data_IF_697975358727
#
_entry.id   IF_697975358727
#
_cell.length_a   1.000
_cell.length_b   1.000
_cell.length_c   1.000
_cell.angle_alpha   90.00
_cell.angle_beta   90.00
_cell.angle_gamma   90.00
#
_symmetry.space_group_name_H-M   'P 1'
#
loop_
_entity.id
_entity.type
_entity.pdbx_description
1 polymer ?
#
# COMPACT_ATOMS: atom_id res chain seq x y z
N UNK A 1 -15.67 15.70 -4.73
CA UNK A 1 -13.95 15.49 -4.50
C UNK A 1 -13.45 16.23 -5.40
N UNK A 2 -13.86 17.18 -5.67
CA UNK A 2 -12.86 18.03 -6.45
C UNK A 2 -12.90 19.06 -6.23
N UNK A 3 -12.42 19.42 -4.80
CA UNK A 3 -12.46 20.53 -3.79
C UNK A 3 -10.52 19.92 -3.34
N UNK A 4 -10.44 18.65 -3.45
CA UNK A 4 -9.08 18.16 -3.49
C UNK A 4 -8.19 17.48 -4.63
N UNK A 5 -8.69 18.41 -5.94
CA UNK A 5 -7.89 17.96 -6.99
C UNK A 5 -6.85 17.60 -7.24
N UNK A 6 -5.90 19.22 -6.83
CA UNK A 6 -4.88 19.51 -7.03
C UNK A 6 -4.11 18.74 -5.86
N UNK A 7 -4.49 17.86 -4.72
CA UNK A 7 -3.81 16.91 -3.94
C UNK A 7 -4.13 15.53 -4.28
N UNK A 8 -5.02 15.21 -5.10
CA UNK A 8 -5.18 13.54 -6.02
C UNK A 8 -3.79 14.19 -7.24
N UNK A 9 -3.58 15.14 -7.40
CA UNK A 9 -2.74 14.78 -8.64
C UNK A 9 -0.84 15.00 -8.25
N UNK A 10 -1.02 15.87 -6.78
CA UNK A 10 0.06 16.02 -6.37
C UNK A 10 0.11 14.19 -5.81
N UNK A 11 -0.39 13.20 -5.27
CA UNK A 11 -0.40 11.98 -4.86
C UNK A 11 -0.08 11.46 -6.50
N UNK A 12 -0.94 11.43 -7.33
CA UNK A 12 -0.35 10.51 -8.59
C UNK A 12 1.06 11.17 -9.43
N UNK A 13 1.10 12.01 -8.77
CA UNK A 13 2.98 12.51 -9.45
C UNK A 13 3.73 11.59 -8.42
N UNK A 14 3.54 11.66 -7.50
CA UNK A 14 4.24 10.84 -6.28
C UNK A 14 4.20 9.43 -6.44
N UNK A 15 3.14 9.10 -7.16
CA UNK A 15 3.07 7.25 -7.52
C UNK A 15 3.93 7.26 -8.76
N UNK A 16 3.85 8.06 -9.99
CA UNK A 16 4.21 8.22 -11.18
C UNK A 16 6.31 8.20 -10.51
N UNK A 17 6.52 8.65 -9.84
CA UNK A 17 7.86 9.03 -9.55
C UNK A 17 8.53 7.11 -9.18
N UNK A 18 7.59 6.74 -8.06
CA UNK A 18 7.79 5.45 -7.68
C UNK A 18 7.97 4.57 -8.73
N UNK A 19 6.73 4.82 -9.96
CA UNK A 19 7.03 3.68 -10.91
C UNK A 19 7.95 4.12 -12.00
N UNK A 20 8.34 5.55 -11.77
CA UNK A 20 9.81 5.84 -12.97
C UNK A 20 10.89 5.15 -12.40
N UNK A 21 11.00 5.08 -10.98
CA UNK A 21 12.42 4.22 -10.38
C UNK A 21 12.33 2.72 -10.34
N UNK A 22 10.90 2.25 -10.07
CA UNK A 22 11.24 0.49 -10.33
C UNK A 22 11.18 0.32 -11.96
N UNK A 23 11.33 1.55 -13.21
CA UNK A 23 11.95 1.02 -14.07
C UNK A 23 12.99 1.54 -14.44
N UNK A 24 13.53 2.02 -13.92
CA UNK A 24 15.13 2.76 -13.86
C UNK A 24 15.93 1.19 -13.55
N UNK A 25 15.34 1.24 -12.31
CA UNK A 25 15.76 0.02 -12.09
C UNK A 25 15.95 -1.48 -12.73
N UNK A 26 14.96 -1.44 -13.32
CA UNK A 26 14.37 -2.71 -14.21
C UNK A 26 15.62 -2.73 -15.80
N UNK A 27 16.19 -1.47 -16.14
CA UNK A 27 17.12 -1.14 -16.96
C UNK A 27 18.05 -1.68 -16.34
N UNK A 28 18.48 -1.05 -15.67
CA UNK A 28 19.88 -0.73 -14.77
C UNK A 28 20.46 -2.59 -14.46
N UNK A 29 19.58 -3.31 -13.85
CA UNK A 29 19.58 -4.73 -12.84
C UNK A 29 18.21 -5.49 -12.93
N UNK A 30 17.68 -5.43 -14.10
CA UNK A 30 16.28 -6.53 -13.95
C UNK A 30 16.83 -7.91 -14.52
N UNK A 31 18.18 -8.31 -14.39
CA UNK A 31 18.53 -9.95 -13.84
C UNK A 31 18.30 -10.30 -12.50
N UNK A 32 18.13 -9.07 -11.78
CA UNK A 32 18.32 -9.21 -10.15
C UNK A 32 16.93 -8.47 -9.73
N UNK A 33 15.90 -8.03 -10.77
CA UNK A 33 14.64 -8.36 -10.31
C UNK A 33 13.48 -9.32 -10.58
N UNK A 34 12.80 -10.19 -9.93
CA UNK A 34 12.23 -11.34 -10.16
C UNK A 34 10.87 -10.35 -9.79
N UNK A 35 10.24 -9.38 -10.24
CA UNK A 35 9.02 -9.21 -10.11
C UNK A 35 8.50 -8.44 -11.51
N UNK A 36 7.36 -9.16 -11.83
CA UNK A 36 6.79 -9.28 -12.90
C UNK A 36 5.11 -9.41 -12.50
N UNK A 37 4.44 -8.68 -13.36
CA UNK A 37 2.72 -8.93 -13.35
C UNK A 37 2.95 -10.64 -12.99
N UNK A 38 2.00 -10.88 -11.52
CA UNK A 38 1.89 -12.76 -11.74
C UNK A 38 2.87 -12.69 -10.60
N UNK A 39 3.99 -12.51 -10.47
CA UNK A 39 4.57 -12.69 -9.00
C UNK A 39 4.33 -13.07 -8.08
N UNK A 40 3.24 -11.91 -8.04
CA UNK A 40 2.23 -12.24 -6.78
C UNK A 40 2.54 -12.42 -5.13
N UNK A 41 3.91 -11.23 -4.91
CA UNK A 41 4.63 -11.72 -3.74
C UNK A 41 4.21 -10.41 -2.66
N UNK A 42 3.95 -9.75 -3.74
CA UNK A 42 3.46 -7.90 -2.73
C UNK A 42 1.91 -8.23 -2.45
N UNK A 43 1.19 -9.25 -3.17
CA UNK A 43 -0.10 -9.37 -3.28
C UNK A 43 -0.35 -10.31 -1.71
N UNK A 44 0.83 -10.55 -1.27
CA UNK A 44 0.16 -11.70 0.21
C UNK A 44 0.87 -11.03 1.60
N UNK A 45 2.40 -9.66 1.57
CA UNK A 45 2.92 -8.61 2.38
C UNK A 45 1.59 -7.89 2.96
N UNK A 46 1.72 -8.04 4.19
CA UNK A 46 0.40 -6.93 5.01
C UNK A 46 1.67 -5.49 5.37
N UNK A 47 0.83 -4.59 4.79
CA UNK A 47 0.98 -3.08 5.02
C UNK A 47 0.01 -2.54 5.34
N UNK A 48 0.03 -0.93 6.06
CA UNK A 48 -1.00 -0.19 5.93
C UNK A 48 -0.99 0.68 4.68
N UNK A 49 -1.93 1.43 4.60
CA UNK A 49 -2.13 2.84 3.54
C UNK A 49 -2.29 3.96 3.95
N UNK A 50 -1.59 4.48 3.47
CA UNK A 50 -1.84 6.30 4.26
C UNK A 50 -3.17 6.82 3.85
N UNK A 51 -4.34 7.83 4.73
CA UNK A 51 -5.39 8.30 4.32
C UNK A 51 -5.65 8.45 2.67
N UNK A 52 -4.72 9.36 2.26
CA UNK A 52 -4.48 9.31 0.59
C UNK A 52 -4.74 8.33 -0.14
N UNK A 53 -3.83 7.06 -0.27
CA UNK A 53 -4.07 6.12 -0.84
C UNK A 53 -5.19 5.61 -0.75
N UNK A 54 -5.64 5.44 0.59
CA UNK A 54 -6.76 4.73 1.17
C UNK A 54 -8.23 5.07 -0.11
N UNK A 55 -8.35 6.36 0.01
CA UNK A 55 -9.13 7.34 -0.17
C UNK A 55 -9.30 7.15 -1.90
N UNK A 56 -8.09 7.19 -2.25
CA UNK A 56 -7.70 7.22 -3.98
C UNK A 56 -8.18 5.79 -4.37
N UNK A 57 -8.12 4.41 -3.44
CA UNK A 57 -7.93 3.33 -3.64
C UNK A 57 -9.54 3.08 -3.89
N UNK A 58 -10.16 3.24 -2.91
CA UNK A 58 -12.07 3.37 -2.90
C UNK A 58 -12.56 3.76 -4.11
N UNK A 59 -12.01 5.04 -4.57
CA UNK A 59 -12.90 6.11 -5.40
C UNK A 59 -12.55 5.00 -7.09
N UNK A 60 -11.30 4.94 -6.76
CA UNK A 60 -11.29 3.49 -8.34
C UNK A 60 -11.79 2.39 -8.41
N UNK A 61 -11.70 1.83 -6.74
CA UNK A 61 -12.56 0.48 -6.67
C UNK A 61 -14.60 0.71 -6.73
N UNK A 62 -14.74 1.98 -6.54
CA UNK A 62 -15.95 2.20 -6.87
C UNK A 62 -16.64 2.70 -8.35
N UNK A 63 -15.38 2.35 -9.19
CA UNK A 63 -15.46 2.99 -10.65
C UNK A 63 -15.54 1.42 -11.43
N UNK A 64 -15.29 0.56 -10.23
CA UNK A 64 -15.51 -0.87 -11.31
C UNK A 64 -16.86 -1.34 -11.09
N UNK A 65 -17.45 -2.69 -12.31
CA UNK A 65 -18.36 -3.13 -12.50
C UNK A 65 -18.76 -3.79 -11.15
N UNK A 66 -20.33 -3.90 -11.21
CA UNK A 66 -20.94 -4.27 -10.17
C UNK A 66 -20.35 -5.93 -9.91
N UNK A 67 -19.93 -6.61 -10.90
CA UNK A 67 -19.46 -8.13 -10.90
C UNK A 67 -17.76 -8.04 -10.05
N UNK A 68 -17.26 -7.17 -10.62
CA UNK A 68 -15.64 -7.04 -10.29
C UNK A 68 -15.89 -6.43 -8.76
N UNK A 69 -16.66 -5.74 -8.22
CA UNK A 69 -17.20 -4.97 -7.35
C UNK A 69 -17.01 -6.47 -6.28
N UNK A 70 -18.06 -7.09 -6.26
CA UNK A 70 -18.77 -8.36 -5.66
C UNK A 70 -17.77 -9.64 -5.64
N UNK A 71 -16.94 -9.85 -6.55
CA UNK A 71 -16.03 -10.61 -6.58
C UNK A 71 -14.53 -10.16 -5.58
N UNK A 72 -14.29 -8.89 -5.45
CA UNK A 72 -13.38 -8.08 -4.54
C UNK A 72 -13.80 -8.16 -3.20
N UNK A 73 -15.06 -7.50 -3.13
CA UNK A 73 -15.51 -7.60 -1.79
C UNK A 73 -15.46 -9.36 -0.52
N UNK A 74 -15.90 -10.46 -1.46
CA UNK A 74 -15.47 -11.67 -1.28
C UNK A 74 -14.38 -12.35 -0.77
N UNK A 75 -13.53 -11.22 -1.35
CA UNK A 75 -12.06 -11.63 -0.66
C UNK A 75 -11.85 -10.95 0.13
N UNK A 76 -12.13 -9.73 0.18
CA UNK A 76 -12.40 -8.38 0.96
C UNK A 76 -12.60 -9.26 2.42
N UNK A 77 -13.94 -9.93 2.64
CA UNK A 77 -14.37 -10.19 3.81
C UNK A 77 -13.47 -11.41 4.68
N UNK A 78 -12.50 -12.11 3.11
CA UNK A 78 -12.04 -13.44 3.86
C UNK A 78 -10.70 -12.55 4.40
N UNK A 79 -9.97 -11.65 3.47
CA UNK A 79 -8.92 -11.05 4.06
C UNK A 79 -8.86 -9.99 5.57
N UNK A 80 -10.30 -9.89 5.56
CA UNK A 80 -10.66 -9.15 7.29
C UNK A 80 -10.28 -10.09 8.39
N UNK A 81 -10.86 -11.78 7.98
CA UNK A 81 -11.38 -12.43 8.94
C UNK A 81 -9.26 -12.42 9.38
N UNK A 82 -8.98 -13.60 8.15
CA UNK A 82 -7.33 -13.75 8.59
C UNK A 82 -6.59 -11.89 9.28
N UNK A 83 -6.95 -10.98 8.79
CA UNK A 83 -6.40 -10.05 9.38
C UNK A 83 -6.43 -10.43 10.89
N UNK A 84 -8.06 -10.27 11.17
CA UNK A 84 -8.59 -10.16 12.63
C UNK A 84 -7.94 -11.25 13.33
N UNK A 85 -8.10 -12.46 12.98
CA UNK A 85 -7.27 -13.87 14.09
C UNK A 85 -5.47 -13.48 13.90
N UNK A 86 -5.00 -12.95 13.39
CA UNK A 86 -3.73 -12.81 13.29
C UNK A 86 -3.62 -11.48 14.53
N UNK A 87 -4.13 -10.63 14.49
CA UNK A 87 -3.91 -9.62 15.42
C UNK A 87 -4.28 -10.45 16.88
N UNK A 88 -5.23 -10.73 16.99
CA UNK A 88 -5.25 -11.64 18.34
C UNK A 88 -4.54 -12.27 18.49
N UNK A 89 -3.75 -13.58 17.88
CA UNK A 89 -2.69 -13.90 17.96
C UNK A 89 -1.47 -13.26 18.59
N UNK A 90 -1.70 -12.25 17.95
CA UNK A 90 0.13 -11.22 18.44
C UNK A 90 -0.33 -10.44 19.30
N UNK A 91 -1.97 -10.12 20.16
CA UNK A 91 -2.33 -9.36 21.02
C UNK A 91 -1.59 -9.72 22.27
N UNK A 92 -1.64 -11.43 22.25
CA UNK A 92 -0.85 -12.17 23.42
C UNK A 92 0.51 -12.46 23.36
N UNK A 93 1.54 -11.45 22.78
CA UNK A 93 2.65 -10.99 21.88
C UNK A 93 3.13 -10.12 23.25
N UNK A 94 4.52 -9.85 22.77
CA UNK A 94 5.18 -8.68 23.21
C UNK A 94 4.70 -7.24 22.18
N UNK A 95 4.40 -6.51 22.80
CA UNK A 95 3.98 -5.57 22.25
C UNK A 95 4.53 -4.69 21.71
N UNK A 96 5.85 -4.12 22.10
CA UNK A 96 6.82 -3.34 21.06
C UNK A 96 7.18 -3.84 20.46
N UNK A 97 6.98 -5.24 19.52
CA UNK A 97 7.08 -5.79 18.05
C UNK A 97 6.24 -5.75 17.19
N UNK A 98 5.08 -5.45 17.28
CA UNK A 98 3.80 -5.93 17.08
C UNK A 98 3.72 -5.73 15.92
N UNK A 99 3.55 -4.68 15.15
CA UNK A 99 3.91 -3.77 13.94
C UNK A 99 5.20 -4.52 12.83
N UNK A 100 6.39 -4.99 13.58
CA UNK A 100 7.15 -6.09 12.59
C UNK A 100 6.66 -7.50 12.87
N UNK A 101 5.87 -7.85 14.18
CA UNK A 101 5.37 -8.91 13.55
C UNK A 101 4.42 -9.46 12.60
N UNK A 102 3.57 -8.08 12.64
CA UNK A 102 2.68 -7.91 11.13
C UNK A 102 3.09 -8.53 10.18
N UNK A 103 3.76 -7.48 10.02
CA UNK A 103 4.83 -7.53 8.78
C UNK A 103 5.29 -8.97 7.77
N UNK A 104 5.81 -9.65 9.35
CA UNK A 104 6.20 -11.06 8.66
C UNK A 104 5.23 -11.99 8.54
N UNK A 105 4.00 -11.48 9.14
CA UNK A 105 3.14 -12.76 8.51
C UNK A 105 2.22 -12.67 6.93
N UNK A 106 1.58 -13.37 6.17
CA UNK A 106 1.18 -13.40 5.28
C UNK A 106 -0.28 -13.40 5.19
N UNK A 107 -1.13 -12.33 3.88
CA UNK A 107 -2.45 -12.09 3.99
C UNK A 107 -2.29 -12.40 2.95
N UNK A 108 -3.37 -13.18 1.64
CA UNK A 108 -3.68 -12.67 0.81
C UNK A 108 -4.32 -11.32 0.50
N UNK A 109 -3.79 -10.58 -0.28
CA UNK A 109 -5.07 -9.38 -0.98
C UNK A 109 -5.81 -9.22 -1.57
N UNK A 110 -7.09 -8.66 -1.17
CA UNK A 110 -8.41 -8.72 -1.86
C UNK A 110 -8.31 -8.84 -2.87
N UNK A 111 -7.02 -7.63 -3.76
CA UNK A 111 -7.61 -7.20 -4.90
C UNK A 111 -6.52 -8.20 -5.98
N UNK A 112 -6.21 -9.23 -5.21
CA UNK A 112 -5.05 -10.60 -6.27
C UNK A 112 -6.36 -11.43 -6.31
N UNK A 113 -6.87 -10.82 -7.93
CA UNK A 113 -8.00 -12.07 -8.79
C UNK A 113 -7.04 -13.93 -8.81
N UNK A 114 -7.93 -14.53 -8.90
CA UNK A 114 -8.00 -15.82 -9.73
C UNK A 114 -6.69 -16.05 -10.76
N UNK A 115 -6.46 -15.16 -11.43
CA UNK A 115 -5.39 -15.48 -12.48
C UNK A 115 -3.96 -15.04 -12.41
N UNK A 116 -3.66 -14.36 -10.59
CA UNK A 116 -2.90 -13.84 -9.96
C UNK A 116 -2.45 -12.13 -10.88
N UNK A 117 -3.16 -11.33 -11.02
CA UNK A 117 -3.34 -10.22 -11.42
C UNK A 117 -4.03 -9.70 -9.99
N UNK A 118 -3.79 -8.08 -10.10
CA UNK A 118 -3.97 -7.15 -8.97
C UNK A 118 -5.50 -6.85 -10.08
N UNK A 119 -6.33 -6.44 -9.54
CA UNK A 119 -7.72 -6.34 -10.31
C UNK A 119 -7.63 -4.44 -10.29
N UNK A 120 -6.94 -3.99 -9.46
CA UNK A 120 -6.70 -2.17 -9.23
C UNK A 120 -5.01 -2.60 -9.82
N UNK A 121 -4.05 -3.16 -10.35
CA UNK A 121 -2.86 -3.04 -11.05
C UNK A 121 -2.40 -1.21 -10.92
N UNK A 122 -3.35 -0.36 -12.11
CA UNK A 122 -2.57 0.38 -12.37
C UNK A 122 -2.75 2.04 -11.33
N UNK A 123 -3.89 1.36 -9.98
CA UNK A 123 -3.77 2.48 -8.85
C UNK A 123 -3.73 1.91 -7.94
N UNK A 124 -2.24 0.91 -8.13
CA UNK A 124 -1.93 -0.15 -7.01
C UNK A 124 -0.94 1.17 -5.63
N UNK A 125 -0.63 0.76 -4.54
CA UNK A 125 -0.45 1.92 -3.85
C UNK A 125 0.85 1.97 -4.07
N UNK A 126 1.54 3.16 -3.11
CA UNK A 126 3.15 3.15 -3.88
C UNK A 126 4.29 2.17 -3.45
N UNK A 127 3.91 1.27 -2.19
CA UNK A 127 4.80 0.39 -1.77
C UNK A 127 4.96 -0.99 -2.37
N UNK A 128 3.28 -0.85 -3.18
CA UNK A 128 3.26 -1.79 -4.59
C UNK A 128 4.15 -1.39 -5.53
N UNK A 129 4.40 0.15 -5.71
CA UNK A 129 4.87 0.19 -6.97
C UNK A 129 7.14 -0.20 -6.63
N UNK A 130 7.38 -0.19 -5.59
CA UNK A 130 8.49 -0.41 -5.12
C UNK A 130 8.62 -1.70 -4.62
N UNK A 131 8.21 -2.32 -4.46
CA UNK A 131 8.17 -3.57 -3.63
C UNK A 131 9.59 -4.83 -4.57
N UNK A 132 9.63 -4.65 -5.42
CA UNK A 132 10.76 -5.46 -6.37
C UNK A 132 11.88 -4.84 -6.27
N UNK A 133 12.32 -3.33 -5.82
CA UNK A 133 13.78 -2.61 -5.90
C UNK A 133 13.86 -2.80 -4.14
N UNK A 134 15.16 -2.43 -4.20
CA UNK A 134 15.89 -2.09 -3.06
C UNK A 134 15.15 -0.65 -2.41
N UNK A 135 14.77 -1.05 -1.17
CA UNK A 135 13.83 0.26 -0.06
C UNK A 135 14.60 0.50 0.69
N UNK A 136 14.79 1.79 1.34
CA UNK A 136 15.38 2.20 2.88
C UNK A 136 13.91 2.63 3.53
N UNK A 137 13.54 1.57 4.40
CA UNK A 137 12.53 1.86 5.14
C UNK A 137 12.71 1.53 6.57
N UNK A 138 12.39 2.67 7.89
CA UNK A 138 13.15 2.56 9.33
C UNK A 138 14.37 2.23 9.23
N UNK A 139 15.04 3.55 8.30
CA UNK A 139 16.67 3.97 8.22
C UNK A 139 17.53 2.29 8.09
N UNK A 140 16.65 1.32 7.08
CA UNK A 140 17.06 0.02 6.72
C UNK A 140 16.91 -0.51 5.68
N UNK A 141 18.23 -0.89 4.65
CA UNK A 141 17.83 -1.26 3.46
C UNK A 141 17.19 -3.07 3.11
N UNK A 142 16.01 -2.29 2.16
CA UNK A 142 15.54 -4.23 2.15
C UNK A 142 15.18 -4.11 0.93
N UNK A 143 15.36 -5.41 0.20
CA UNK A 143 14.75 -5.79 -0.81
C UNK A 143 13.78 -7.15 -0.76
N UNK A 144 12.92 -7.30 -1.98
CA UNK A 144 12.07 -8.71 -2.06
C UNK A 144 13.08 -9.38 -1.94
N UNK A 145 12.82 -10.70 -1.23
CA UNK A 145 13.44 -11.98 -0.56
C UNK A 145 14.02 -12.90 -2.09
N UNK A 146 12.69 -12.92 -3.21
CA UNK A 146 13.22 -13.50 -4.40
C UNK A 146 14.04 -12.35 -5.53
N UNK A 147 14.74 -11.39 -4.86
CA UNK A 147 15.11 -10.75 -5.62
C UNK A 147 16.56 -11.22 -5.59
N UNK A 148 17.82 -11.00 -6.81
CA UNK A 148 19.16 -11.56 -6.83
C UNK A 148 19.93 -10.56 -6.24
N UNK A 149 19.45 -9.42 -5.84
CA UNK A 149 20.06 -7.88 -4.93
C UNK A 149 21.22 -8.85 -4.08
N UNK A 150 22.69 -8.66 -3.82
CA UNK A 150 23.96 -9.14 -3.25
C UNK A 150 24.10 -8.10 -2.29
N UNK A 151 24.33 -8.91 -0.93
CA UNK A 151 25.13 -8.09 0.25
C UNK A 151 26.57 -7.70 -0.35
N UNK A 152 27.28 -6.57 -0.11
CA UNK A 152 28.58 -5.81 0.14
C UNK A 152 28.64 -5.28 -1.31
N UNK A 153 27.17 -4.76 -2.06
CA UNK A 153 27.58 -4.19 -3.38
C UNK A 153 26.40 -2.83 -3.61
N UNK A 154 26.82 -1.76 -4.29
CA UNK A 154 26.27 -1.33 -4.10
C UNK A 154 25.24 -0.92 -5.26
N UNK A 155 23.66 -0.72 -4.69
CA UNK A 155 22.57 -0.55 -5.47
C UNK A 155 22.29 0.78 -5.37
N UNK A 156 21.36 1.24 -6.31
CA UNK A 156 20.17 2.35 -5.72
C UNK A 156 19.43 1.86 -4.74
N UNK A 157 19.18 2.70 -4.16
CA UNK A 157 17.97 2.47 -3.24
C UNK A 157 16.47 3.34 -3.30
N UNK A 158 15.24 2.72 -3.37
CA UNK A 158 14.56 4.00 -3.48
C UNK A 158 14.16 4.35 -1.53
N UNK A 159 13.93 5.99 -1.61
CA UNK A 159 13.76 6.40 0.09
C UNK A 159 12.37 6.21 0.41
N UNK A 160 11.83 5.10 0.60
CA UNK A 160 10.78 4.84 1.66
C UNK A 160 10.28 5.67 2.23
N UNK A 161 11.01 5.68 2.96
CA UNK A 161 10.69 6.42 4.51
C UNK A 161 9.91 8.38 3.90
N UNK A 162 10.91 8.99 2.99
CA UNK A 162 10.86 9.65 2.16
C UNK A 162 9.68 9.84 1.45
N UNK A 163 9.32 9.16 0.76
CA UNK A 163 7.82 9.20 0.38
C UNK A 163 6.48 8.52 1.08
N UNK A 164 6.86 8.25 2.31
CA UNK A 164 6.16 8.59 3.47
C UNK A 164 5.70 9.18 3.96
N UNK A 165 7.06 10.23 4.51
CA UNK A 165 6.92 11.51 4.70
C UNK A 165 5.89 12.05 3.73
N UNK A 166 5.77 12.21 3.09
CA UNK A 166 5.00 13.10 1.60
C UNK A 166 3.52 11.98 1.51
N UNK A 167 3.19 11.36 1.64
CA UNK A 167 1.98 10.85 2.10
C UNK A 167 1.02 11.06 2.90
N UNK A 168 2.34 11.30 4.64
CA UNK A 168 1.49 11.53 5.81
C UNK A 168 1.09 13.19 5.20
N UNK A 169 1.83 13.89 4.89
CA UNK A 169 1.85 15.39 4.16
C UNK A 169 0.40 15.49 3.20
N UNK A 170 0.68 14.94 2.42
CA UNK A 170 -0.90 14.93 1.32
C UNK A 170 -2.09 14.56 2.09
N UNK A 171 -2.31 13.17 3.40
CA UNK A 171 -3.28 13.04 4.07
C UNK A 171 -3.71 14.43 4.61
N UNK A 172 -2.69 14.74 5.33
CA UNK A 172 -3.52 15.94 6.39
C UNK A 172 -3.46 16.96 5.56
N UNK A 173 -3.11 17.29 4.68
CA UNK A 173 -3.49 18.82 3.36
C UNK A 173 -5.15 18.40 3.09
N UNK A 174 -5.09 17.13 2.95
CA UNK A 174 -6.38 16.66 2.46
C UNK A 174 -7.52 17.02 3.73
N UNK A 175 -6.89 16.57 5.20
CA UNK A 175 -7.82 16.69 6.13
C UNK A 175 -8.17 18.27 6.72
N UNK A 176 -7.24 18.94 6.34
CA UNK A 176 -7.22 20.57 6.26
C UNK A 176 -7.85 20.79 5.17
N UNK A 177 -8.22 20.76 4.17
CA UNK A 177 -9.03 21.20 2.78
C UNK A 177 -10.41 20.34 2.90
N UNK A 178 -10.66 19.82 3.82
CA UNK A 178 -12.52 19.38 3.97
C UNK A 178 -13.00 20.03 5.46
N UNK A 179 -12.21 20.70 6.34
CA UNK A 179 -12.60 21.35 7.36
C UNK A 179 -12.34 20.28 8.49
N UNK A 180 -11.83 19.19 8.54
CA UNK A 180 -11.57 18.25 9.62
C UNK A 180 -10.44 18.54 10.79
N UNK A 181 -11.04 18.23 12.10
CA UNK A 181 -10.13 18.98 13.17
C UNK A 181 -8.77 17.87 13.28
N UNK A 182 -9.70 16.56 13.52
CA UNK A 182 -8.55 15.61 14.21
C UNK A 182 -7.18 15.21 12.67
N UNK A 183 -6.56 15.83 12.52
CA UNK A 183 -4.87 16.25 11.88
C UNK A 183 -4.41 15.03 11.84
N UNK A 184 -4.02 14.38 13.30
CA UNK A 184 -3.32 13.50 13.49
C UNK A 184 -3.56 12.19 12.69
N UNK A 185 -5.17 12.03 12.42
CA UNK A 185 -5.66 11.18 11.36
C UNK A 185 -4.91 10.53 9.95
N UNK A 186 -3.67 11.43 9.72
CA UNK A 186 -3.26 11.52 8.82
C UNK A 186 -1.87 10.48 8.48
N UNK A 187 -1.67 10.40 9.80
CA UNK A 187 -0.76 8.76 10.07
C UNK A 187 -1.55 7.63 10.23
N UNK A 188 -2.79 7.70 10.29
CA UNK A 188 -3.54 5.73 10.37
C UNK A 188 -2.62 5.36 8.79
N UNK A 189 -2.62 3.95 9.31
CA UNK A 189 -2.53 3.24 7.88
C UNK A 189 -3.72 1.74 8.01
N UNK A 190 -4.28 2.02 7.46
CA UNK A 190 -5.16 1.30 6.69
C UNK A 190 -4.93 0.12 6.20
N UNK A 191 -5.39 -1.57 6.15
CA UNK A 191 -5.02 -2.20 5.09
C UNK A 191 -6.22 -2.33 4.21
N UNK A 192 -5.62 -2.64 2.79
CA UNK A 192 -6.69 -2.57 1.60
C UNK A 192 -7.50 -3.29 1.65
N UNK A 193 -8.17 -4.36 2.28
CA UNK A 193 -9.43 -4.69 2.59
C UNK A 193 -10.01 -3.64 3.82
N UNK A 194 -9.64 -2.85 4.40
CA UNK A 194 -10.57 -1.39 5.20
C UNK A 194 -10.62 -0.45 3.78
N UNK A 195 -9.51 -0.22 3.14
CA UNK A 195 -9.32 0.79 2.64
C UNK A 195 -10.89 0.66 1.25
N UNK A 196 -10.61 -0.48 0.98
CA UNK A 196 -12.30 -1.42 0.14
C UNK A 196 -13.42 -1.01 0.75
N UNK A 197 -13.65 -1.58 1.79
CA UNK A 197 -14.75 -1.80 2.44
C UNK A 197 -15.42 -0.50 3.01
N UNK A 198 -14.61 0.30 4.11
CA UNK A 198 -14.89 1.61 3.98
C UNK A 198 -15.34 2.59 3.71
N UNK A 199 -16.99 3.36 3.86
CA UNK A 199 -16.81 4.17 2.99
C UNK A 199 -16.14 5.50 3.15
N UNK A 200 -15.79 6.34 1.85
CA UNK A 200 -14.91 7.34 1.80
C UNK A 200 -14.87 8.35 3.12
N UNK A 201 -16.32 8.56 3.72
CA UNK A 201 -16.62 9.30 4.31
C UNK A 201 -16.02 9.32 6.03
N UNK A 202 -16.50 8.13 5.81
CA UNK A 202 -16.00 7.49 7.18
C UNK A 202 -14.63 7.33 7.06
N UNK A 203 -13.78 6.75 5.85
CA UNK A 203 -12.59 7.02 6.23
C UNK A 203 -12.03 8.54 6.19
N UNK A 204 -12.62 9.42 6.35
CA UNK A 204 -12.20 10.84 6.29
C UNK A 204 -13.03 11.04 7.72
N UNK A 205 -14.06 10.06 8.33
CA UNK A 205 -14.66 11.11 9.76
C UNK A 205 -15.28 9.95 10.28
N UNK A 206 -14.58 8.56 10.67
CA UNK A 206 -14.82 7.80 11.59
C UNK A 206 -15.99 8.23 12.90
N UNK A 207 -16.78 7.88 12.93
CA UNK A 207 -17.84 7.71 13.72
C UNK A 207 -17.32 7.34 15.12
#
# INVERSE_FOLDING_TARGET
MNVCRDIITDYEELVAKADRKFQDMEKGYGDRIKCEIKCSDCCRSIFGLFLIESVYLNLEFGRLDRKKRREILQRVDKAQRELLEIEKRLQDGDQDNQALSMARERVRCPLLDEGGKCALYSVRPLTCRVYGIPTLISGKVRACWKAGFQEGREYPVYDLDGAYRELYQLSKKMLVRLGRKELDRASLLVPVSGSIKTPVEELLNPL
#
